data_IF_103351424178
#
_entry.id   IF_103351424178
#
_cell.length_a   1.000
_cell.length_b   1.000
_cell.length_c   1.000
_cell.angle_alpha   90.00
_cell.angle_beta   90.00
_cell.angle_gamma   90.00
#
_symmetry.space_group_name_H-M   'P 1'
#
loop_
_entity.id
_entity.type
_entity.pdbx_description
1 polymer ?
#
# COMPACT_ATOMS: atom_id res chain seq x y z
N UNK A 1 -15.34 12.40 1.57
CA UNK A 1 -16.29 11.76 2.63
C UNK A 1 -15.37 12.25 3.73
N UNK A 2 -16.58 12.87 4.73
CA UNK A 2 -16.54 13.00 6.07
C UNK A 2 -15.49 11.26 6.70
N UNK A 3 -14.42 11.64 7.70
CA UNK A 3 -13.55 10.83 8.41
C UNK A 3 -14.53 9.64 9.05
N UNK A 4 -15.64 10.58 9.67
CA UNK A 4 -16.22 9.66 10.55
C UNK A 4 -17.09 8.20 10.09
N UNK A 5 -17.78 8.58 8.33
CA UNK A 5 -17.63 7.84 7.46
C UNK A 5 -16.77 7.18 6.91
N UNK A 6 -15.56 7.35 6.78
CA UNK A 6 -14.83 6.97 6.29
C UNK A 6 -13.85 5.82 7.42
N UNK A 7 -14.04 5.95 8.58
CA UNK A 7 -13.60 4.79 9.78
C UNK A 7 -14.89 3.87 10.47
N UNK A 8 -15.97 4.14 10.19
CA UNK A 8 -17.12 3.29 10.17
C UNK A 8 -17.42 2.13 8.91
N UNK A 9 -17.07 2.75 7.68
CA UNK A 9 -16.76 1.97 6.22
C UNK A 9 -15.51 0.71 6.70
N UNK A 10 -14.54 1.60 7.20
CA UNK A 10 -13.42 0.73 7.27
C UNK A 10 -13.40 -0.17 8.36
N UNK A 11 -14.14 0.75 9.23
CA UNK A 11 -14.40 -0.99 10.79
C UNK A 11 -15.41 -1.70 10.27
N UNK A 12 -16.37 -1.80 8.94
CA UNK A 12 -17.28 -2.57 9.05
C UNK A 12 -16.26 -3.90 8.05
N UNK A 13 -15.68 -3.04 6.90
CA UNK A 13 -14.90 -4.01 6.49
C UNK A 13 -13.46 -4.56 6.57
N UNK A 14 -13.16 -3.84 7.58
CA UNK A 14 -12.06 -4.84 8.85
C UNK A 14 -12.81 -5.85 9.70
N UNK A 15 -13.93 -5.52 10.09
CA UNK A 15 -14.89 -6.84 10.44
C UNK A 15 -15.22 -7.88 9.87
N UNK A 16 -14.85 -7.70 8.56
CA UNK A 16 -15.68 -9.15 7.83
C UNK A 16 -14.48 -9.43 7.09
N UNK A 17 -13.37 -8.62 6.52
CA UNK A 17 -12.44 -9.22 5.47
C UNK A 17 -11.11 -9.12 5.79
N UNK A 18 -10.84 -8.21 7.74
CA UNK A 18 -9.60 -8.58 7.80
C UNK A 18 -9.44 -8.25 9.12
N UNK A 19 -9.68 -9.19 10.05
CA UNK A 19 -9.79 -9.53 11.97
C UNK A 19 -7.81 -9.77 11.52
N UNK A 20 -7.15 -8.68 11.17
CA UNK A 20 -5.81 -8.28 11.34
C UNK A 20 -5.47 -8.20 12.84
N UNK A 21 -4.21 -8.34 13.18
CA UNK A 21 -3.40 -8.05 14.51
C UNK A 21 -2.33 -6.61 14.35
N UNK A 22 -2.45 -5.42 14.46
CA UNK A 22 -1.83 -4.52 14.37
C UNK A 22 -0.41 -4.51 15.42
N UNK A 23 0.83 -4.55 15.26
CA UNK A 23 2.01 -4.37 15.90
C UNK A 23 3.25 -3.26 15.39
N UNK A 24 3.66 -2.62 16.89
CA UNK A 24 4.28 -1.82 16.75
C UNK A 24 3.34 -0.26 16.46
N UNK A 25 2.74 -0.77 16.64
CA UNK A 25 1.30 1.01 16.98
C UNK A 25 2.13 2.33 17.60
N UNK A 26 3.43 1.98 18.27
CA UNK A 26 3.83 3.22 19.21
C UNK A 26 4.03 3.65 17.89
N UNK A 27 4.98 3.08 17.07
CA UNK A 27 5.57 3.71 15.83
C UNK A 27 4.75 4.72 15.11
N UNK A 28 3.81 4.60 15.58
CA UNK A 28 2.84 5.27 14.10
C UNK A 28 2.93 7.30 14.35
N UNK A 29 2.72 7.45 12.91
CA UNK A 29 3.15 8.87 13.38
C UNK A 29 1.72 9.76 14.27
N UNK A 30 2.07 10.42 15.36
CA UNK A 30 1.33 11.42 15.74
C UNK A 30 0.99 12.45 15.25
N UNK A 31 1.69 12.76 14.49
CA UNK A 31 0.49 13.99 13.52
C UNK A 31 1.24 13.49 11.63
N UNK A 32 0.82 13.61 11.07
CA UNK A 32 0.87 14.20 9.52
C UNK A 32 1.39 15.22 9.45
N UNK A 33 2.65 15.52 8.24
CA UNK A 33 1.98 14.30 7.03
C UNK A 33 2.98 13.19 7.27
N UNK A 34 2.52 12.12 6.26
CA UNK A 34 3.73 11.37 6.35
C UNK A 34 3.18 10.05 5.25
N UNK A 35 4.19 9.38 4.89
CA UNK A 35 3.96 8.20 3.66
C UNK A 35 4.07 6.65 4.30
N UNK A 36 2.79 5.89 4.35
CA UNK A 36 3.30 4.56 4.52
C UNK A 36 3.75 3.83 3.22
N UNK A 37 4.65 2.91 3.32
CA UNK A 37 5.27 2.15 2.16
C UNK A 37 5.18 0.68 2.73
N UNK A 38 4.36 0.19 2.13
CA UNK A 38 3.79 -1.85 2.26
C UNK A 38 4.21 -2.76 0.71
N UNK A 39 4.31 -3.62 1.79
CA UNK A 39 4.35 -4.90 0.12
C UNK A 39 2.24 -5.43 0.58
N UNK A 40 2.44 -5.58 -0.92
CA UNK A 40 1.13 -5.89 -1.63
C UNK A 40 0.36 -7.13 -1.20
N UNK A 41 1.18 -8.17 -0.55
CA UNK A 41 0.38 -9.26 -0.58
C UNK A 41 -0.93 -9.29 -1.71
N UNK A 42 -1.25 -9.12 -2.95
CA UNK A 42 -2.01 -9.47 -3.23
C UNK A 42 -3.72 -8.54 -3.30
N UNK A 43 -4.94 -8.96 -3.54
CA UNK A 43 -5.46 -7.99 -2.89
C UNK A 43 -5.60 -7.90 -1.88
N UNK A 44 -4.86 -8.80 -0.70
CA UNK A 44 -5.58 -8.72 0.75
C UNK A 44 -4.75 -7.26 1.15
N UNK A 45 -3.20 -7.32 0.99
CA UNK A 45 -2.70 -5.91 1.35
C UNK A 45 -3.14 -5.07 1.36
N UNK A 46 -4.24 -4.47 0.60
CA UNK A 46 -4.58 -2.97 0.66
C UNK A 46 -5.35 -3.22 1.96
N UNK A 47 -6.41 -3.78 1.54
CA UNK A 47 -7.90 -4.16 2.46
C UNK A 47 -7.03 -4.08 3.99
N UNK A 48 -6.09 -4.90 3.73
CA UNK A 48 -4.98 -4.80 5.22
C UNK A 48 -4.61 -3.69 6.02
N UNK A 49 -4.12 -3.15 5.10
CA UNK A 49 -3.64 -1.90 5.37
C UNK A 49 -4.54 -0.75 5.99
N UNK A 50 -5.31 -0.09 5.34
CA UNK A 50 -6.42 0.12 4.95
C UNK A 50 -7.60 0.06 6.26
N UNK A 51 -7.46 -1.28 6.73
CA UNK A 51 -8.38 -1.81 7.47
C UNK A 51 -7.75 -1.95 9.27
N UNK A 52 -6.25 -1.89 9.10
CA UNK A 52 -5.35 -2.19 10.44
C UNK A 52 -5.04 -0.41 10.99
N UNK A 53 -4.92 0.36 10.21
CA UNK A 53 -4.05 2.08 10.46
C UNK A 53 -5.39 2.57 10.94
N UNK A 54 -5.40 2.92 12.12
CA UNK A 54 -5.87 4.09 13.01
C UNK A 54 -6.19 5.48 11.91
N UNK A 55 -5.64 5.63 11.32
CA UNK A 55 -5.75 7.16 10.77
C UNK A 55 -5.81 7.00 9.39
N UNK A 56 -7.09 8.11 8.70
CA UNK A 56 -7.36 7.94 7.07
C UNK A 56 -6.04 8.01 6.71
N UNK A 57 -5.72 6.89 5.48
CA UNK A 57 -4.63 6.47 4.55
C UNK A 57 -4.86 6.90 2.96
N UNK A 58 -4.63 7.89 1.98
CA UNK A 58 -4.77 8.51 0.65
C UNK A 58 -3.82 7.26 -0.12
N UNK A 59 -4.55 5.88 -0.31
CA UNK A 59 -3.67 5.15 -0.89
C UNK A 59 -3.52 5.53 -2.43
N UNK A 60 -2.07 4.67 -3.24
CA UNK A 60 -1.64 5.24 -4.25
C UNK A 60 -2.35 3.56 -5.28
N UNK A 61 -3.47 4.30 -6.47
CA UNK A 61 -3.89 2.79 -7.00
C UNK A 61 -3.77 3.47 -8.70
N UNK A 62 -3.24 2.53 -9.22
CA UNK A 62 -3.20 2.04 -10.51
C UNK A 62 -4.30 3.33 -11.18
N UNK A 63 -4.44 4.17 -12.11
CA UNK A 63 -5.41 4.87 -12.73
C UNK A 63 -6.10 4.28 -13.30
N UNK A 64 -5.94 3.48 -14.09
CA UNK A 64 -6.46 2.49 -14.77
C UNK A 64 -7.60 1.87 -14.23
N UNK A 65 -7.26 1.22 -12.81
CA UNK A 65 -8.53 0.71 -11.67
C UNK A 65 -9.43 1.77 -11.05
N UNK A 66 -8.87 2.88 -11.82
CA UNK A 66 -9.99 4.03 -11.16
C UNK A 66 -10.76 4.47 -11.90
N UNK A 67 -10.62 3.88 -13.49
CA UNK A 67 -11.21 4.25 -15.01
C UNK A 67 -12.44 3.43 -15.23
N UNK A 68 -13.67 3.89 -14.74
CA UNK A 68 -15.16 2.89 -15.60
C UNK A 68 -14.96 1.86 -16.20
N UNK A 69 -13.88 2.12 -17.51
CA UNK A 69 -14.17 1.72 -18.57
C UNK A 69 -12.66 0.36 -19.02
N UNK A 70 -11.86 1.09 -17.87
CA UNK A 70 -10.27 0.14 -17.70
C UNK A 70 -10.30 -0.60 -16.92
N UNK A 71 -11.31 -0.14 -15.50
CA UNK A 71 -11.14 -1.19 -14.71
C UNK A 71 -11.57 -2.49 -14.28
N UNK A 72 -12.78 -2.63 -15.34
CA UNK A 72 -12.98 -4.06 -15.29
C UNK A 72 -12.31 -5.14 -16.29
N UNK A 73 -11.23 -4.77 -16.83
CA UNK A 73 -10.43 -5.63 -17.54
C UNK A 73 -9.19 -6.10 -17.21
N UNK A 74 -8.91 -4.87 -15.86
CA UNK A 74 -7.66 -5.53 -14.97
C UNK A 74 -8.62 -6.00 -13.96
N UNK A 75 -9.71 -6.28 -13.08
CA UNK A 75 -10.43 -7.40 -12.46
C UNK A 75 -10.48 -8.43 -12.81
N UNK A 76 -11.00 -8.17 -13.97
CA UNK A 76 -11.26 -9.81 -14.32
C UNK A 76 -9.83 -10.58 -14.78
N UNK A 77 -8.51 -9.91 -15.06
CA UNK A 77 -7.59 -10.62 -15.39
C UNK A 77 -7.20 -10.83 -14.05
N UNK A 78 -6.85 -9.87 -13.78
CA UNK A 78 -5.87 -10.12 -12.23
C UNK A 78 -6.79 -11.09 -10.89
N UNK A 79 -8.08 -10.72 -10.48
CA UNK A 79 -9.05 -10.79 -9.86
C UNK A 79 -9.69 -12.29 -10.07
N UNK A 80 -10.56 -11.63 -10.71
CA UNK A 80 -11.71 -12.56 -11.21
C UNK A 80 -11.40 -14.30 -11.77
N UNK A 81 -10.64 -13.71 -13.19
CA UNK A 81 -9.80 -15.29 -13.57
C UNK A 81 -8.92 -15.62 -13.02
N UNK A 82 -7.84 -15.08 -12.33
CA UNK A 82 -6.41 -15.36 -11.50
C UNK A 82 -7.07 -16.00 -9.86
N UNK A 83 -7.80 -15.17 -9.31
CA UNK A 83 -7.92 -15.59 -7.64
C UNK A 83 -9.64 -16.52 -7.62
N UNK A 84 -10.62 -16.24 -8.13
CA UNK A 84 -11.87 -16.51 -8.44
C UNK A 84 -12.21 -18.09 -9.27
N UNK A 85 -11.50 -17.85 -10.18
CA UNK A 85 -11.02 -19.18 -11.15
C UNK A 85 -12.73 -19.05 -12.06
N UNK A 86 -13.18 -17.95 -11.81
CA UNK A 86 -14.19 -17.97 -12.84
C UNK A 86 -13.44 -17.40 -14.41
N UNK A 87 -14.33 -18.46 -15.58
CA UNK A 87 -13.93 -17.89 -17.07
C UNK A 87 -15.14 -17.30 -17.99
N UNK A 88 -14.88 -16.87 -18.55
CA UNK A 88 -16.02 -15.99 -19.81
C UNK A 88 -16.75 -17.08 -19.99
N UNK A 89 -17.79 -16.52 -20.14
CA UNK A 89 -18.42 -15.34 -19.90
C UNK A 89 -18.85 -14.61 -18.33
N UNK A 90 -19.01 -15.50 -17.61
CA UNK A 90 -19.50 -15.04 -16.39
C UNK A 90 -18.23 -14.03 -15.40
N UNK A 91 -16.86 -14.34 -16.27
CA UNK A 91 -15.66 -13.52 -15.30
C UNK A 91 -15.84 -11.72 -15.90
N UNK A 92 -15.99 -12.04 -16.89
CA UNK A 92 -16.65 -10.22 -17.52
C UNK A 92 -18.22 -9.44 -17.07
N UNK A 93 -19.06 -10.60 -16.32
CA UNK A 93 -19.76 -9.84 -15.65
C UNK A 93 -19.55 -9.77 -14.24
N UNK A 94 -18.84 -10.72 -13.59
CA UNK A 94 -18.31 -10.37 -12.22
C UNK A 94 -17.79 -9.38 -11.85
N UNK A 95 -16.62 -8.93 -12.84
CA UNK A 95 -16.14 -7.77 -13.04
C UNK A 95 -16.49 -6.53 -13.22
N UNK A 96 -17.59 -6.09 -14.32
CA UNK A 96 -18.11 -5.22 -14.38
C UNK A 96 -19.16 -5.12 -13.02
N UNK A 97 -20.22 -5.78 -12.57
CA UNK A 97 -20.27 -5.78 -11.32
C UNK A 97 -19.53 -5.32 -10.50
N UNK A 98 -18.60 -5.91 -9.93
CA UNK A 98 -17.11 -5.38 -8.84
C UNK A 98 -16.99 -4.08 -9.16
N UNK A 99 -16.46 -3.62 -10.34
CA UNK A 99 -16.10 -2.09 -10.69
C UNK A 99 -17.09 -1.07 -10.35
N UNK A 100 -18.45 -1.47 -10.70
CA UNK A 100 -19.66 -0.34 -9.80
C UNK A 100 -19.55 -0.08 -8.87
N UNK A 101 -19.09 -1.14 -7.86
CA UNK A 101 -18.91 -0.62 -6.52
C UNK A 101 -17.32 -0.70 -6.00
N UNK A 102 -16.55 -0.68 -6.87
CA UNK A 102 -14.79 -0.48 -6.80
C UNK A 102 -14.49 0.87 -6.84
N UNK A 103 -14.74 1.12 -8.01
CA UNK A 103 -14.57 2.47 -8.67
C UNK A 103 -14.80 3.91 -7.63
N UNK A 104 -16.35 3.60 -7.71
CA UNK A 104 -16.76 4.69 -6.38
C UNK A 104 -16.11 4.62 -5.16
N UNK A 105 -15.66 3.38 -4.82
CA UNK A 105 -15.05 3.45 -3.30
C UNK A 105 -13.49 3.88 -3.43
N UNK A 106 -12.91 3.81 -4.17
CA UNK A 106 -11.57 4.30 -4.62
C UNK A 106 -11.56 5.83 -4.97
N UNK A 107 -12.44 6.47 -5.58
CA UNK A 107 -12.84 8.06 -5.55
C UNK A 107 -13.40 8.22 -3.93
N UNK A 108 -14.44 7.44 -3.24
CA UNK A 108 -14.66 7.61 -1.92
C UNK A 108 -13.39 8.06 -0.65
N UNK A 109 -12.82 7.07 -0.65
CA UNK A 109 -11.47 6.57 -0.05
C UNK A 109 -10.49 7.68 -0.20
N UNK A 110 -10.26 8.69 -1.47
CA UNK A 110 -9.29 9.59 -2.14
C UNK A 110 -8.35 9.03 -2.17
N UNK A 111 -8.28 7.82 -2.91
CA UNK A 111 -6.94 7.39 -4.12
C UNK A 111 -6.76 8.16 -4.67
N UNK A 112 -5.03 7.98 -4.88
CA UNK A 112 -4.39 8.84 -5.65
C UNK A 112 -3.97 8.35 -6.69
N UNK A 113 -4.34 8.36 -8.17
CA UNK A 113 -4.03 7.33 -9.15
C UNK A 113 -2.70 7.62 -9.88
N UNK A 114 -2.61 6.44 -10.06
CA UNK A 114 -0.75 6.19 -10.24
C UNK A 114 -0.80 6.04 -11.80
N UNK A 115 0.25 6.59 -12.59
CA UNK A 115 0.05 7.06 -14.21
C UNK A 115 1.82 6.12 -14.46
N UNK A 116 2.19 4.68 -13.92
CA UNK A 116 3.15 4.23 -13.99
C UNK A 116 3.99 4.10 -14.87
N UNK A 117 2.67 3.56 -16.37
CA UNK A 117 3.26 3.42 -17.35
C UNK A 117 3.59 4.43 -18.33
N UNK A 118 3.04 6.11 -18.23
CA UNK A 118 3.16 7.25 -18.53
C UNK A 118 3.65 8.51 -17.90
N UNK A 119 5.73 8.07 -17.94
CA UNK A 119 6.29 9.60 -17.21
C UNK A 119 6.03 10.42 -17.26
N UNK A 120 5.24 11.22 -18.50
CA UNK A 120 4.69 12.34 -18.25
C UNK A 120 3.58 12.67 -17.34
N UNK A 121 2.47 11.84 -17.37
CA UNK A 121 1.33 11.67 -15.84
C UNK A 121 2.04 11.33 -14.42
N UNK A 122 2.67 10.98 -14.65
CA UNK A 122 3.78 10.73 -12.90
C UNK A 122 3.32 12.19 -12.26
N UNK A 123 3.84 13.18 -12.92
CA UNK A 123 4.05 14.74 -12.43
C UNK A 123 2.52 14.90 -11.60
N UNK A 124 1.10 14.41 -12.40
CA UNK A 124 0.13 14.84 -12.01
C UNK A 124 -0.51 13.38 -10.48
N UNK A 125 0.15 12.88 -10.75
CA UNK A 125 0.10 11.50 -9.31
C UNK A 125 1.32 12.57 -8.43
N UNK A 126 2.33 12.95 -8.42
CA UNK A 126 3.28 13.62 -7.66
C UNK A 126 2.34 15.18 -7.19
N UNK A 127 1.85 15.82 -7.98
CA UNK A 127 0.96 16.77 -7.68
C UNK A 127 -0.24 17.00 -6.36
N UNK A 128 -1.03 15.55 -6.77
CA UNK A 128 -2.21 14.98 -6.07
C UNK A 128 -1.76 14.78 -5.27
N UNK A 129 -0.42 13.97 -5.18
CA UNK A 129 -0.03 13.82 -3.40
C UNK A 129 0.60 14.99 -2.70
N UNK A 130 1.46 15.92 -3.20
CA UNK A 130 1.48 16.77 -2.53
C UNK A 130 0.48 17.69 -2.20
N UNK A 131 -0.27 18.46 -2.33
CA UNK A 131 -1.84 18.52 -1.78
C UNK A 131 -2.63 17.70 -0.91
N UNK A 132 -2.52 16.45 -0.77
CA UNK A 132 -2.55 15.38 0.69
C UNK A 132 -1.40 15.93 1.58
N UNK A 133 -0.13 15.56 1.14
CA UNK A 133 0.79 16.05 2.39
C UNK A 133 0.87 17.16 3.08
N UNK A 134 0.66 18.58 2.19
CA UNK A 134 0.18 19.80 2.78
C UNK A 134 -0.70 20.12 3.29
N UNK A 135 -1.60 19.08 3.19
CA UNK A 135 -3.30 18.91 4.52
C UNK A 135 -3.43 18.06 5.29
N UNK A 136 -2.07 17.74 5.95
CA UNK A 136 -1.09 17.12 6.74
C UNK A 136 -1.31 15.81 6.74
N UNK A 137 -2.18 15.43 5.87
CA UNK A 137 -2.79 13.55 5.60
C UNK A 137 -1.42 12.78 5.21
N UNK A 138 -2.15 11.42 4.99
CA UNK A 138 -1.28 10.36 5.32
C UNK A 138 -1.64 9.65 3.85
N UNK A 139 -0.44 9.43 2.89
CA UNK A 139 -0.18 8.42 1.92
C UNK A 139 -0.36 6.90 2.16
N UNK A 140 -0.45 5.94 1.23
CA UNK A 140 -0.20 4.86 1.47
C UNK A 140 0.76 4.22 -0.15
N UNK A 141 1.66 3.68 -0.21
CA UNK A 141 2.21 3.32 -1.51
C UNK A 141 2.54 1.79 -1.40
N UNK A 142 2.24 1.27 -2.09
CA UNK A 142 2.66 -0.22 -2.61
C UNK A 142 3.89 -0.37 -3.88
N UNK A 143 5.22 -0.34 -3.58
CA UNK A 143 5.53 0.72 -4.60
C UNK A 143 6.19 -1.05 -5.35
N UNK A 144 5.70 -2.19 -4.89
CA UNK A 144 6.27 -3.55 -5.79
C UNK A 144 6.18 -3.06 -7.23
N UNK A 145 7.01 -3.48 -8.21
CA UNK A 145 7.48 -3.36 -9.39
C UNK A 145 6.23 -5.09 -10.22
N UNK A 146 5.29 -5.35 -10.47
CA UNK A 146 4.18 -6.67 -10.52
C UNK A 146 5.08 -7.26 -12.03
N UNK A 147 6.30 -6.49 -12.77
CA UNK A 147 6.85 -7.16 -14.24
C UNK A 147 7.79 -7.66 -13.62
N UNK A 148 8.20 -7.85 -12.35
CA UNK A 148 9.01 -8.56 -12.11
C UNK A 148 8.71 -9.67 -11.26
N UNK A 149 9.17 -11.01 -11.46
CA UNK A 149 8.97 -12.16 -10.34
C UNK A 149 8.89 -11.69 -8.81
N UNK A 150 7.56 -12.56 -8.30
CA UNK A 150 7.68 -12.51 -6.58
C UNK A 150 9.07 -13.49 -5.90
N UNK A 151 9.98 -13.39 -4.91
CA UNK A 151 10.94 -13.70 -4.39
C UNK A 151 9.88 -15.00 -3.48
N UNK A 152 10.08 -16.13 -3.97
CA UNK A 152 9.62 -17.62 -3.25
C UNK A 152 9.66 -17.66 -1.70
N UNK A 153 10.32 -16.69 -0.80
CA UNK A 153 9.91 -16.73 0.34
C UNK A 153 9.08 -15.63 0.95
N UNK A 154 9.30 -14.62 0.77
CA UNK A 154 8.73 -13.38 1.44
C UNK A 154 7.01 -13.16 -0.11
N UNK A 155 7.44 -13.71 -0.57
CA UNK A 155 6.14 -13.25 -2.02
C UNK A 155 6.17 -12.17 -2.53
N UNK A 156 7.15 -11.23 -2.14
CA UNK A 156 7.41 -10.18 -2.19
C UNK A 156 8.02 -9.64 -3.87
N UNK A 157 7.50 -8.31 -5.25
CA UNK A 157 8.51 -8.24 -6.10
C UNK A 157 9.73 -7.16 -5.35
N UNK A 158 10.30 -6.48 -6.14
CA UNK A 158 11.21 -5.67 -5.83
C UNK A 158 10.97 -4.61 -6.19
N UNK A 159 11.03 -3.29 -5.17
CA UNK A 159 10.51 -2.34 -4.92
C UNK A 159 11.16 -1.18 -6.36
N UNK A 160 10.16 -0.55 -6.32
CA UNK A 160 10.39 0.60 -7.46
C UNK A 160 10.74 2.13 -6.08
N UNK A 161 11.23 2.74 -6.73
CA UNK A 161 11.91 4.05 -6.30
C UNK A 161 11.16 5.36 -6.23
N UNK A 162 10.00 5.62 -7.13
CA UNK A 162 9.31 6.28 -7.54
C UNK A 162 8.44 6.82 -6.42
N UNK A 163 8.01 6.35 -5.06
CA UNK A 163 7.68 7.03 -4.15
C UNK A 163 8.69 7.75 -3.22
N UNK A 164 10.16 7.36 -3.37
CA UNK A 164 11.21 8.66 -3.00
C UNK A 164 11.13 10.07 -3.58
N UNK A 165 10.19 10.11 -4.71
CA UNK A 165 10.03 11.45 -5.21
C UNK A 165 9.40 12.55 -4.14
N UNK A 166 8.36 11.91 -3.53
CA UNK A 166 7.41 12.48 -2.36
C UNK A 166 8.41 13.07 -1.62
N UNK A 167 9.42 12.70 -1.20
CA UNK A 167 10.32 13.01 -0.08
C UNK A 167 10.59 14.59 -0.62
N UNK A 168 11.60 14.24 -1.97
CA UNK A 168 11.95 14.99 -2.91
C UNK A 168 11.33 16.39 -3.09
N UNK A 169 10.13 16.23 -3.07
CA UNK A 169 9.30 16.81 -3.52
C UNK A 169 8.80 17.80 -2.27
N UNK A 170 8.55 17.31 -1.34
CA UNK A 170 8.20 17.37 -0.09
C UNK A 170 9.03 18.99 -0.08
N UNK A 171 10.14 18.48 0.34
CA UNK A 171 11.61 19.16 1.02
C UNK A 171 11.66 20.49 0.24
N UNK A 172 11.36 20.16 -1.27
CA UNK A 172 11.70 21.13 -1.89
C UNK A 172 10.55 22.39 -1.54
N UNK A 173 8.84 21.60 -1.37
CA UNK A 173 8.19 22.65 -1.36
C UNK A 173 8.25 23.38 -0.20
N UNK A 174 8.49 22.70 0.91
CA UNK A 174 7.87 23.09 2.13
C UNK A 174 9.43 23.50 2.81
N UNK A 175 10.75 22.81 2.44
CA UNK A 175 11.69 22.96 3.33
C UNK A 175 11.96 22.12 4.69
N UNK A 176 10.85 20.72 4.91
CA UNK A 176 10.75 19.93 5.62
C UNK A 176 11.21 18.39 5.37
N UNK A 177 11.30 17.85 6.11
CA UNK A 177 11.89 15.95 6.00
C UNK A 177 10.67 15.45 5.70
N UNK A 178 10.34 14.34 5.24
CA UNK A 178 9.36 13.85 4.73
C UNK A 178 9.33 12.57 5.86
N UNK A 179 8.34 11.79 6.25
CA UNK A 179 8.89 10.49 7.43
C UNK A 179 8.34 9.36 6.01
N UNK A 180 8.84 8.52 5.98
CA UNK A 180 8.13 7.16 5.39
C UNK A 180 8.01 5.91 6.80
N UNK A 181 6.80 5.39 6.54
CA UNK A 181 6.84 4.32 7.44
C UNK A 181 6.71 3.39 6.94
N UNK A 182 7.24 2.00 7.22
CA UNK A 182 7.66 0.46 6.52
C UNK A 182 6.14 -0.11 7.18
N UNK A 183 5.33 -0.96 6.95
CA UNK A 183 4.13 -1.79 6.92
C UNK A 183 5.03 -2.90 6.34
N UNK A 184 4.83 -3.96 7.25
CA UNK A 184 5.17 -5.38 6.51
C UNK A 184 3.63 -6.31 6.87
N UNK A 185 2.69 -6.31 5.74
CA UNK A 185 1.71 -7.20 5.88
C UNK A 185 2.05 -8.42 5.79
N UNK A 186 1.33 -9.73 6.85
CA UNK A 186 1.96 -10.72 6.67
C UNK A 186 0.80 -11.56 6.04
N UNK A 187 0.76 -13.13 5.85
CA UNK A 187 -0.15 -14.05 5.36
C UNK A 187 -0.98 -14.45 6.69
N UNK A 188 -0.79 -14.43 7.92
CA UNK A 188 -1.31 -14.95 8.93
C UNK A 188 -2.24 -13.57 9.36
N UNK A 189 -2.32 -12.76 9.08
CA UNK A 189 -3.05 -11.53 9.34
C UNK A 189 -2.53 -10.55 10.39
N UNK A 190 -1.41 -10.17 10.41
CA UNK A 190 -0.61 -9.20 10.94
C UNK A 190 -0.02 -8.34 10.11
N UNK A 191 -0.28 -7.17 10.63
CA UNK A 191 1.01 -5.71 10.25
C UNK A 191 1.92 -5.62 11.12
N UNK A 192 2.98 -5.46 10.87
CA UNK A 192 3.71 -4.38 11.71
C UNK A 192 4.16 -3.42 10.90
N UNK A 193 4.43 -2.43 12.42
CA UNK A 193 4.72 -0.87 11.70
C UNK A 193 6.15 -0.72 12.33
N UNK A 194 7.08 -0.49 11.34
CA UNK A 194 8.77 -0.21 11.76
C UNK A 194 8.35 1.72 11.95
N UNK A 195 9.83 1.68 12.56
CA UNK A 195 9.99 3.06 12.82
C UNK A 195 10.61 3.97 11.48
N UNK A 196 9.89 5.00 11.60
CA UNK A 196 10.05 5.71 9.97
C UNK A 196 11.61 6.06 9.95
N UNK A 197 11.73 6.14 8.31
CA UNK A 197 12.85 6.58 7.79
C UNK A 197 12.65 7.70 7.06
N UNK A 198 13.48 8.80 7.13
CA UNK A 198 13.35 10.26 6.77
C UNK A 198 14.41 10.55 5.65
N UNK A 199 13.61 11.20 4.75
CA UNK A 199 13.83 11.57 3.61
C UNK A 199 15.23 12.40 4.43
N UNK A 200 16.37 12.47 3.72
CA UNK A 200 17.58 13.12 4.02
C UNK A 200 17.46 13.97 2.71
N UNK A 201 17.56 15.37 3.10
CA UNK A 201 17.79 16.17 1.84
C UNK A 201 19.23 16.89 1.50
N UNK A 202 20.29 16.10 2.77
CA UNK A 202 21.52 16.32 1.57
C UNK A 202 22.57 15.54 1.62
N UNK A 203 21.68 14.28 0.97
CA UNK A 203 22.20 13.59 0.33
C UNK A 203 21.51 13.89 -1.92
N UNK A 204 23.10 13.89 -2.41
CA UNK A 204 22.16 13.88 -3.75
C UNK A 204 21.53 12.98 -4.21
N UNK A 205 20.31 14.05 -4.56
CA UNK A 205 18.70 13.34 -5.12
C UNK A 205 18.79 11.85 -5.55
N UNK A 206 19.49 11.25 -6.71
CA UNK A 206 19.48 10.20 -7.13
C UNK A 206 20.19 9.24 -5.95
N UNK A 207 21.12 8.87 -5.19
CA UNK A 207 21.58 8.59 -4.37
C UNK A 207 20.37 8.54 -2.99
N UNK A 208 19.61 9.10 -2.68
CA UNK A 208 18.66 9.38 -1.85
C UNK A 208 17.50 8.67 -1.91
N UNK A 209 17.15 9.00 -3.12
CA UNK A 209 16.29 7.43 -3.40
C UNK A 209 16.36 6.36 -3.74
N UNK A 210 17.77 5.84 -4.25
CA UNK A 210 17.82 4.28 -3.86
C UNK A 210 18.23 4.32 -2.24
N UNK A 211 18.54 4.95 -1.62
CA UNK A 211 18.87 4.57 -0.31
C UNK A 211 17.44 4.78 0.37
N UNK A 212 16.70 5.20 -0.32
CA UNK A 212 15.20 5.15 0.57
C UNK A 212 14.47 3.84 0.11
N UNK A 213 14.40 3.47 -0.78
CA UNK A 213 14.04 2.12 -1.92
C UNK A 213 14.40 1.34 -1.04
N UNK A 214 16.18 1.21 -0.83
CA UNK A 214 16.39 0.24 -0.34
C UNK A 214 16.29 -0.32 1.14
N UNK A 215 16.68 1.18 2.09
CA UNK A 215 16.17 0.54 3.41
C UNK A 215 14.65 0.02 3.52
N UNK A 216 13.64 0.85 3.01
CA UNK A 216 11.95 0.12 3.06
C UNK A 216 12.09 -1.11 2.90
N UNK A 217 12.61 -1.72 1.54
CA UNK A 217 12.46 -2.91 1.07
C UNK A 217 13.03 -3.65 1.83
N UNK A 218 14.42 -3.58 2.64
CA UNK A 218 15.10 -4.99 3.79
C UNK A 218 14.57 -4.49 4.75
N UNK A 219 13.65 -3.35 5.31
CA UNK A 219 13.02 -3.23 6.68
C UNK A 219 12.22 -4.08 6.64
N UNK A 220 11.12 -4.04 5.43
CA UNK A 220 9.75 -4.57 5.34
C UNK A 220 10.02 -5.76 4.99
N UNK A 221 11.18 -6.63 4.03
CA UNK A 221 11.46 -7.70 4.19
C UNK A 221 11.97 -8.25 5.53
N UNK A 222 12.87 -7.67 6.73
CA UNK A 222 13.22 -8.20 7.77
C UNK A 222 11.88 -8.15 8.65
N UNK A 223 11.40 -7.13 8.51
CA UNK A 223 9.65 -7.36 9.36
C UNK A 223 9.22 -8.39 9.03
N UNK A 224 8.89 -9.44 7.86
CA UNK A 224 8.03 -10.32 7.38
C UNK A 224 9.12 -11.56 7.92
N UNK A 225 10.15 -11.22 7.28
CA UNK A 225 10.52 -12.58 7.76
C UNK A 225 10.31 -13.12 9.39
N UNK A 226 10.69 -11.98 10.14
CA UNK A 226 10.77 -12.19 11.69
C UNK A 226 9.33 -12.72 11.89
N UNK A 227 8.07 -12.87 11.42
CA UNK A 227 7.27 -13.22 11.43
C UNK A 227 6.84 -14.21 10.95
N UNK A 228 7.10 -14.64 10.20
CA UNK A 228 7.32 -16.20 9.55
C UNK A 228 8.28 -17.29 10.09
N UNK A 229 9.45 -16.76 11.02
CA UNK A 229 10.02 -17.55 12.33
C UNK A 229 9.19 -17.86 13.22
N UNK A 230 8.93 -16.59 14.07
CA UNK A 230 7.80 -16.47 15.06
C UNK A 230 6.80 -17.97 14.61
N UNK A 231 6.14 -17.72 13.92
CA UNK A 231 5.13 -18.88 13.55
C UNK A 231 5.53 -20.01 12.90
N UNK A 232 6.65 -20.20 12.72
CA UNK A 232 7.31 -21.42 12.67
C UNK A 232 7.48 -22.44 13.91
N UNK A 233 8.64 -21.27 15.01
CA UNK A 233 8.13 -21.71 16.30
C UNK A 233 7.04 -22.29 17.14
N UNK A 234 6.06 -21.78 16.67
CA UNK A 234 4.85 -21.80 17.24
C UNK A 234 4.39 -22.88 17.07
N UNK A 235 4.13 -23.18 15.56
CA UNK A 235 3.91 -24.83 15.10
C UNK A 235 4.76 -25.59 15.73
N UNK A 236 5.64 -26.10 16.07
CA UNK A 236 6.20 -26.93 16.20
C UNK A 236 6.44 -26.87 17.73
N UNK A 237 5.78 -25.67 18.13
CA UNK A 237 5.29 -26.00 20.06
C UNK A 237 4.00 -26.64 19.81
N UNK A 238 2.94 -26.53 19.33
CA UNK A 238 1.75 -27.10 19.09
C UNK A 238 2.01 -28.81 19.06
N UNK A 239 2.75 -28.99 17.88
CA UNK A 239 3.20 -30.29 17.64
C UNK A 239 3.89 -31.89 18.66
N UNK A 240 3.98 -30.65 19.28
CA UNK A 240 4.83 -31.44 21.09
C UNK A 240 3.71 -31.63 22.20
N UNK A 241 2.55 -31.26 22.12
CA UNK A 241 1.60 -30.89 22.98
C UNK A 241 0.58 -32.29 22.58
#
# INVERSE_FOLDING_TARGET
MKDGMYHFIVGVFGFFLWRGKLIGEENLPRHGPAVFISNHLDAAGPIAAICSIPVRVHPWVIADMMDKDLAPIWLQADFVERQLHFKPPVSRWVSRALCSISVPLFYSLGCIPVYAAQYQRMHATLETSMGVLQEGKYILVFPEDYRLPKDPVTKMQPFQHSFARLGERYYTETGESLEFYPLAIHGTRRLVVGKPIVFNPLNPVGLERRRLKQLMEDTIIGMYMHLEVGNASTALSVERK
#
